data_IF_988804304386
#
_entry.id   IF_988804304386
#
_cell.length_a   1.000
_cell.length_b   1.000
_cell.length_c   1.000
_cell.angle_alpha   90.00
_cell.angle_beta   90.00
_cell.angle_gamma   90.00
#
_symmetry.space_group_name_H-M   'P 1'
#
loop_
_entity.id
_entity.type
_entity.pdbx_description
1 polymer ?
#
# COMPACT_ATOMS: atom_id res chain seq x y z
N UNK A 1 -30.53 -7.02 37.57
CA UNK A 1 -29.76 -6.29 36.62
C UNK A 1 -28.01 -6.53 36.68
N UNK A 2 -27.43 -7.10 35.34
CA UNK A 2 -26.59 -6.99 35.15
C UNK A 2 -25.93 -6.10 35.76
N UNK A 3 -24.23 -6.42 36.68
CA UNK A 3 -23.74 -5.02 37.12
C UNK A 3 -23.21 -4.13 36.12
N UNK A 4 -22.08 -3.53 36.27
CA UNK A 4 -21.33 -2.37 35.53
C UNK A 4 -20.34 -3.51 34.80
N UNK A 5 -19.87 -3.51 33.23
CA UNK A 5 -19.10 -4.89 32.30
C UNK A 5 -17.76 -3.70 33.23
N UNK A 6 -16.83 -4.74 33.20
CA UNK A 6 -15.47 -4.50 33.74
C UNK A 6 -14.71 -4.61 32.10
N UNK A 7 -14.21 -3.13 32.26
CA UNK A 7 -13.10 -3.17 30.75
C UNK A 7 -12.03 -3.07 31.30
N UNK A 8 -10.60 -4.12 31.14
CA UNK A 8 -9.57 -4.15 31.05
C UNK A 8 -8.65 -4.37 29.96
N UNK A 9 -7.63 -3.63 30.09
CA UNK A 9 -6.50 -3.00 29.31
C UNK A 9 -5.36 -3.69 29.70
N UNK A 10 -4.49 -4.57 28.62
CA UNK A 10 -3.03 -4.75 28.90
C UNK A 10 -2.11 -4.86 27.72
N UNK A 11 -1.44 -3.83 28.12
CA UNK A 11 -0.37 -3.37 27.26
C UNK A 11 1.13 -4.75 26.85
N UNK A 12 1.17 -5.42 26.34
CA UNK A 12 2.31 -6.53 26.32
C UNK A 12 3.20 -5.56 25.66
N UNK A 13 4.50 -6.06 26.57
CA UNK A 13 5.65 -5.83 26.41
C UNK A 13 6.21 -6.51 25.21
N UNK A 14 7.29 -6.28 24.65
CA UNK A 14 8.23 -7.16 23.69
C UNK A 14 8.86 -8.28 23.55
N UNK A 15 9.04 -8.63 25.14
CA UNK A 15 9.91 -9.48 25.86
C UNK A 15 8.07 -10.90 25.82
N UNK A 16 8.98 -12.27 25.51
CA UNK A 16 7.50 -12.99 25.58
C UNK A 16 7.20 -13.35 27.43
N UNK A 17 8.65 -13.55 27.96
CA UNK A 17 8.44 -13.55 29.68
C UNK A 17 7.93 -12.41 29.91
N UNK A 18 7.69 -11.46 29.70
CA UNK A 18 7.58 -10.57 30.46
C UNK A 18 5.61 -10.53 30.01
N UNK A 19 5.85 -10.24 28.70
CA UNK A 19 4.15 -10.64 27.98
C UNK A 19 3.27 -11.66 28.84
N UNK A 20 4.16 -12.71 29.06
CA UNK A 20 3.43 -13.96 29.65
C UNK A 20 2.83 -13.40 31.16
N UNK A 21 3.75 -12.91 32.13
CA UNK A 21 3.92 -12.29 33.30
C UNK A 21 2.50 -11.53 33.27
N UNK A 22 2.65 -10.07 32.60
CA UNK A 22 1.62 -9.51 32.48
C UNK A 22 0.24 -10.02 32.61
N UNK A 23 0.14 -11.02 31.24
CA UNK A 23 -1.05 -11.90 30.98
C UNK A 23 -1.74 -12.88 32.24
N UNK A 24 -0.76 -12.71 33.16
CA UNK A 24 -0.91 -13.82 33.86
C UNK A 24 -2.26 -13.62 35.13
N UNK A 25 -2.23 -12.39 35.54
CA UNK A 25 -3.41 -11.64 36.50
C UNK A 25 -4.85 -12.27 35.62
N UNK A 26 -4.98 -11.47 34.51
CA UNK A 26 -5.83 -12.06 33.94
C UNK A 26 -6.15 -13.71 32.74
N UNK A 27 -5.30 -14.23 32.95
CA UNK A 27 -5.41 -15.62 32.58
C UNK A 27 -6.56 -16.18 33.55
N UNK A 28 -6.24 -15.89 34.76
CA UNK A 28 -7.27 -17.04 35.89
C UNK A 28 -8.82 -16.27 36.10
N UNK A 29 -9.13 -14.87 35.90
CA UNK A 29 -9.89 -13.65 36.05
C UNK A 29 -10.75 -14.18 34.87
N UNK A 30 -10.31 -14.24 33.36
CA UNK A 30 -11.26 -14.41 32.39
C UNK A 30 -11.30 -16.05 32.21
N UNK A 31 -10.50 -17.07 32.90
CA UNK A 31 -10.44 -18.36 32.38
C UNK A 31 -9.56 -18.54 31.09
N UNK A 32 -8.98 -17.51 30.59
CA UNK A 32 -7.91 -17.76 29.46
C UNK A 32 -7.30 -19.22 28.89
N UNK A 33 -8.28 -19.69 27.80
CA UNK A 33 -7.62 -21.22 27.44
C UNK A 33 -5.98 -20.97 26.68
N UNK A 34 -5.17 -21.88 27.31
CA UNK A 34 -4.22 -22.01 26.83
C UNK A 34 -3.11 -21.32 25.47
N UNK A 35 -4.08 -21.62 24.52
CA UNK A 35 -4.03 -21.50 23.13
C UNK A 35 -4.24 -20.09 23.06
N UNK A 36 -5.36 -19.34 23.37
CA UNK A 36 -5.43 -17.69 23.84
C UNK A 36 -4.24 -17.16 24.26
N UNK A 37 -3.93 -17.76 25.31
CA UNK A 37 -2.39 -17.13 25.74
C UNK A 37 -1.60 -16.96 24.84
N UNK A 38 -0.95 -18.32 24.06
CA UNK A 38 -0.68 -18.61 22.87
C UNK A 38 -0.33 -17.33 21.77
N UNK A 39 -1.46 -17.37 21.52
CA UNK A 39 -1.74 -16.46 20.13
C UNK A 39 -1.56 -14.84 20.48
N UNK A 40 -1.98 -14.21 21.77
CA UNK A 40 -1.60 -13.54 22.41
C UNK A 40 -0.18 -13.18 22.42
N UNK A 41 0.85 -13.99 22.31
CA UNK A 41 2.65 -13.96 23.33
C UNK A 41 3.08 -13.85 21.56
N UNK A 42 2.23 -14.79 20.77
CA UNK A 42 2.77 -14.92 19.19
C UNK A 42 2.65 -13.85 18.37
N UNK A 43 3.41 -13.11 17.44
CA UNK A 43 3.30 -12.00 16.74
C UNK A 43 2.38 -12.64 15.83
N UNK A 44 2.04 -11.95 14.35
CA UNK A 44 2.02 -11.77 13.19
C UNK A 44 0.43 -13.01 13.19
N UNK A 45 -0.28 -12.93 13.99
CA UNK A 45 -1.94 -13.52 14.05
C UNK A 45 -2.55 -12.94 12.64
N UNK A 46 -3.28 -13.80 12.46
CA UNK A 46 -4.21 -13.47 11.17
C UNK A 46 -5.53 -12.64 12.14
N UNK A 47 -6.09 -11.95 11.56
CA UNK A 47 -7.47 -11.73 11.77
C UNK A 47 -8.24 -13.03 11.90
N UNK A 48 -9.04 -13.35 12.99
CA UNK A 48 -9.74 -14.31 13.59
C UNK A 48 -10.90 -14.24 14.67
N UNK A 49 -11.89 -14.99 14.45
CA UNK A 49 -12.96 -14.70 16.05
C UNK A 49 -12.48 -16.73 16.07
N UNK A 50 -12.80 -16.72 17.06
CA UNK A 50 -12.83 -18.24 18.27
C UNK A 50 -13.66 -18.09 19.23
N UNK A 51 -14.33 -18.93 19.18
CA UNK A 51 -15.60 -19.34 20.14
C UNK A 51 -15.09 -20.59 21.48
N UNK A 52 -15.01 -19.90 22.81
CA UNK A 52 -14.50 -20.44 23.74
C UNK A 52 -15.85 -20.63 24.80
N UNK A 53 -15.61 -21.74 25.69
CA UNK A 53 -16.99 -21.79 26.41
C UNK A 53 -16.83 -20.68 27.25
N UNK A 54 -16.53 -19.87 28.26
CA UNK A 54 -16.30 -18.90 28.39
C UNK A 54 -16.50 -17.01 27.74
N UNK A 55 -15.89 -17.53 26.64
CA UNK A 55 -15.79 -15.71 25.99
C UNK A 55 -15.31 -16.40 24.61
N UNK A 56 -15.55 -14.79 23.68
CA UNK A 56 -15.23 -14.80 22.24
C UNK A 56 -13.98 -14.54 21.94
N UNK A 57 -13.04 -14.93 21.64
CA UNK A 57 -11.38 -14.39 21.83
C UNK A 57 -11.84 -13.96 20.05
N UNK A 58 -11.46 -12.40 19.69
CA UNK A 58 -11.27 -11.64 18.57
C UNK A 58 -9.82 -11.01 18.06
N UNK A 59 -8.96 -11.43 17.22
CA UNK A 59 -7.69 -11.26 16.73
C UNK A 59 -8.27 -9.87 15.66
N UNK A 60 -7.82 -8.64 15.50
CA UNK A 60 -8.11 -8.00 15.12
C UNK A 60 -6.08 -7.04 14.48
N UNK A 61 -6.34 -6.27 13.29
CA UNK A 61 -5.32 -5.55 13.12
C UNK A 61 -5.68 -4.13 13.02
N UNK A 62 -5.34 -3.40 14.00
CA UNK A 62 -5.19 -1.86 13.67
C UNK A 62 -4.37 -1.20 13.16
N UNK A 63 -4.24 -0.53 12.25
CA UNK A 63 -3.49 0.48 11.44
C UNK A 63 -3.22 1.85 11.90
N UNK A 64 -1.87 2.11 12.19
CA UNK A 64 -1.81 3.80 12.35
C UNK A 64 -2.08 4.69 11.32
N UNK A 65 -2.67 5.64 11.40
CA UNK A 65 -2.93 6.51 10.17
C UNK A 65 -1.76 6.88 8.98
N UNK A 66 -0.66 6.73 9.78
CA UNK A 66 0.86 7.17 8.76
C UNK A 66 1.78 5.90 8.89
N UNK A 67 1.34 4.64 9.77
CA UNK A 67 2.85 4.12 10.00
C UNK A 67 2.58 2.71 8.85
N UNK A 68 3.83 2.41 9.33
CA UNK A 68 4.35 1.64 7.70
C UNK A 68 3.52 -0.61 8.03
N UNK A 69 2.85 -0.36 9.17
CA UNK A 69 1.92 -1.13 9.87
C UNK A 69 0.96 -1.49 10.81
N UNK A 70 0.61 -2.73 10.89
CA UNK A 70 -0.59 -2.64 11.99
C UNK A 70 -0.03 -2.96 13.51
N UNK A 71 -0.80 -2.76 14.43
CA UNK A 71 -0.76 -3.21 15.65
C UNK A 71 -1.54 -4.67 15.66
N UNK A 72 -1.19 -5.68 16.64
CA UNK A 72 -2.41 -7.08 16.39
C UNK A 72 -3.22 -5.96 18.03
N UNK A 73 -4.74 -6.63 18.00
CA UNK A 73 -5.32 -6.21 18.87
C UNK A 73 -5.97 -7.60 19.23
N UNK A 74 -5.93 -7.76 20.38
CA UNK A 74 -7.11 -9.42 21.01
C UNK A 74 -7.83 -8.74 21.99
N UNK A 75 -8.66 -9.45 21.62
CA UNK A 75 -10.12 -8.75 22.58
C UNK A 75 -10.82 -9.61 22.84
N UNK A 76 -11.38 -10.46 24.90
CA UNK A 76 -11.35 -11.32 24.59
C UNK A 76 -13.22 -10.60 25.53
N UNK A 77 -14.34 -11.47 25.09
CA UNK A 77 -15.44 -10.84 25.17
C UNK A 77 -16.30 -12.10 26.17
N UNK A 78 -16.79 -11.24 26.89
CA UNK A 78 -17.15 -12.18 28.38
C UNK A 78 -19.17 -11.82 28.56
N UNK A 79 -19.70 -12.11 29.20
CA UNK A 79 -20.91 -11.70 29.51
C UNK A 79 -21.25 -10.69 30.59
N UNK A 80 -19.51 -10.46 31.52
CA UNK A 80 -19.42 -9.80 32.83
C UNK A 80 -18.42 -8.63 32.06
N UNK A 81 -17.58 -9.34 31.22
CA UNK A 81 -16.47 -8.22 30.96
C UNK A 81 -15.58 -8.34 29.77
N UNK A 82 -14.88 -7.36 29.52
CA UNK A 82 -14.13 -6.91 28.31
C UNK A 82 -12.71 -7.07 28.47
N UNK A 83 -11.44 -7.86 28.28
CA UNK A 83 -10.53 -7.84 28.14
C UNK A 83 -9.78 -7.48 26.69
N UNK A 84 -8.92 -6.62 26.59
CA UNK A 84 -8.20 -5.94 25.59
C UNK A 84 -6.88 -6.25 25.80
N UNK A 85 -6.03 -6.86 25.04
CA UNK A 85 -4.48 -7.05 25.02
C UNK A 85 -3.71 -6.85 23.69
N UNK A 86 -3.30 -5.76 24.00
CA UNK A 86 -2.20 -5.09 22.33
C UNK A 86 -1.26 -4.93 23.24
N UNK A 87 0.32 -4.96 21.70
CA UNK A 87 1.59 -5.11 22.11
C UNK A 87 1.82 -3.47 22.46
N UNK A 88 0.91 -2.37 22.45
CA UNK A 88 1.25 -1.03 22.34
C UNK A 88 0.21 0.05 22.91
N UNK A 89 0.40 1.23 22.67
CA UNK A 89 -0.32 1.99 22.85
C UNK A 89 -1.06 2.15 21.80
N UNK A 90 -2.74 2.61 22.07
CA UNK A 90 -3.46 3.16 20.84
C UNK A 90 -2.95 3.87 19.92
N UNK A 91 -3.18 4.13 18.63
CA UNK A 91 -3.05 5.16 17.36
C UNK A 91 -3.16 6.80 18.09
N UNK A 92 -4.21 6.99 18.52
CA UNK A 92 -4.91 8.33 19.14
C UNK A 92 -5.20 7.71 20.89
N UNK A 93 -5.06 9.14 21.37
CA UNK A 93 -5.86 8.82 22.89
C UNK A 93 -4.66 7.90 24.00
N UNK A 94 -5.02 8.13 25.53
CA UNK A 94 -4.13 7.39 26.59
C UNK A 94 -4.18 6.01 26.75
N UNK A 95 -5.60 5.48 26.69
CA UNK A 95 -6.12 4.23 26.93
C UNK A 95 -6.73 3.54 25.25
N UNK A 96 -6.90 2.14 25.19
CA UNK A 96 -7.62 1.39 24.39
C UNK A 96 -9.11 1.39 24.82
N UNK A 97 -9.77 1.73 26.27
CA UNK A 97 -10.72 1.63 26.32
C UNK A 97 -11.22 3.04 25.88
N UNK A 98 -10.61 4.06 25.72
CA UNK A 98 -11.06 5.38 25.34
C UNK A 98 -10.99 5.32 23.84
N UNK A 99 -10.07 4.75 23.23
CA UNK A 99 -9.66 4.74 21.67
C UNK A 99 -11.18 4.22 21.28
N UNK A 100 -11.32 2.72 21.33
CA UNK A 100 -12.37 1.72 21.05
C UNK A 100 -14.00 2.42 21.61
N UNK A 101 -13.82 3.48 22.57
CA UNK A 101 -15.44 3.35 23.14
C UNK A 101 -15.41 4.98 22.58
N UNK A 102 -14.46 5.46 21.87
CA UNK A 102 -14.63 7.42 22.22
C UNK A 102 -16.00 7.61 21.29
N UNK A 103 -16.56 8.80 22.38
CA UNK A 103 -17.87 9.53 21.63
C UNK A 103 -19.20 8.52 22.02
N UNK A 104 -19.34 7.22 22.35
CA UNK A 104 -20.12 6.40 22.35
C UNK A 104 -20.33 6.12 24.33
N UNK A 105 -21.47 6.23 25.05
CA UNK A 105 -21.35 5.82 26.20
C UNK A 105 -20.83 4.57 26.95
N UNK A 106 -19.92 4.27 27.79
CA UNK A 106 -19.80 2.84 27.79
C UNK A 106 -20.62 2.08 28.90
N UNK A 107 -22.08 2.89 28.82
CA UNK A 107 -23.56 2.36 29.65
C UNK A 107 -24.06 1.42 28.16
N UNK A 108 -23.97 -0.34 28.59
CA UNK A 108 -24.99 -1.08 27.52
C UNK A 108 -24.39 -2.11 28.06
N UNK A 109 -24.97 -3.24 27.87
CA UNK A 109 -24.61 -4.62 28.03
C UNK A 109 -23.28 -5.23 26.97
N UNK A 110 -22.59 -6.20 27.16
CA UNK A 110 -21.16 -6.58 26.34
C UNK A 110 -21.63 -6.76 24.50
N UNK A 111 -22.86 -7.03 24.82
CA UNK A 111 -23.32 -7.17 23.26
C UNK A 111 -23.64 -5.89 22.46
N UNK A 112 -24.14 -5.28 23.04
CA UNK A 112 -24.03 -3.68 22.11
C UNK A 112 -22.17 -3.14 22.38
N UNK A 113 -21.39 -3.23 23.73
CA UNK A 113 -20.10 -3.03 23.47
C UNK A 113 -19.60 -3.63 22.69
N UNK A 114 -19.46 -4.80 22.18
CA UNK A 114 -18.91 -5.44 21.64
C UNK A 114 -19.03 -5.73 19.57
N UNK A 115 -20.22 -4.91 19.12
CA UNK A 115 -20.87 -4.38 18.59
C UNK A 115 -20.07 -3.26 17.81
N UNK A 116 -20.21 -2.05 19.18
CA UNK A 116 -19.45 -0.87 19.09
C UNK A 116 -18.09 -1.00 18.38
N UNK A 117 -17.79 -1.91 19.43
CA UNK A 117 -15.68 -1.72 19.37
C UNK A 117 -15.82 -2.54 17.65
N UNK A 118 -16.60 -3.43 17.09
CA UNK A 118 -16.50 -3.91 16.05
C UNK A 118 -16.25 -3.02 14.62
N UNK A 119 -17.56 -2.39 14.95
CA UNK A 119 -17.98 -1.28 14.59
C UNK A 119 -16.53 -0.12 13.88
N UNK A 120 -15.95 0.50 15.25
CA UNK A 120 -15.33 1.15 15.48
C UNK A 120 -13.65 0.45 14.52
N UNK A 121 -13.57 -0.50 14.69
CA UNK A 121 -12.36 -1.10 14.34
C UNK A 121 -12.58 -1.66 12.79
N UNK A 122 -14.03 -1.50 12.40
CA UNK A 122 -14.04 -1.26 10.75
C UNK A 122 -13.82 0.20 10.22
N UNK A 123 -14.47 1.17 10.57
CA UNK A 123 -14.18 2.62 10.67
C UNK A 123 -13.09 2.71 10.47
N UNK A 124 -12.35 2.15 11.38
CA UNK A 124 -10.62 3.13 11.54
C UNK A 124 -9.80 2.19 10.31
N UNK A 125 -10.59 1.14 9.68
CA UNK A 125 -9.87 0.66 8.45
C UNK A 125 -10.54 1.48 7.13
N UNK A 126 -11.48 2.28 7.63
CA UNK A 126 -11.88 2.44 6.55
C UNK A 126 -11.29 3.95 6.18
N UNK A 127 -11.02 4.69 7.34
CA UNK A 127 -10.20 5.75 7.17
C UNK A 127 -8.47 5.38 6.77
N UNK A 128 -7.93 4.08 7.35
CA UNK A 128 -6.79 3.71 6.96
C UNK A 128 -6.56 3.97 5.60
N UNK A 129 -7.82 2.63 4.54
CA UNK A 129 -7.89 2.77 3.49
C UNK A 129 -7.88 4.05 2.37
N UNK A 130 -8.35 5.22 3.38
CA UNK A 130 -8.54 6.48 2.51
C UNK A 130 -7.08 6.91 2.18
N UNK A 131 -6.58 7.22 3.63
CA UNK A 131 -4.93 7.59 3.41
C UNK A 131 -4.34 6.71 2.40
N UNK A 132 -4.15 5.34 2.16
CA UNK A 132 -3.58 4.40 1.08
C UNK A 132 -3.97 4.96 -0.25
N UNK A 133 -5.20 5.22 -0.56
CA UNK A 133 -5.84 6.14 -1.81
C UNK A 133 -5.01 7.29 -2.07
N UNK A 134 -4.66 8.03 -1.14
CA UNK A 134 -4.37 9.20 -1.15
C UNK A 134 -3.04 9.25 -1.64
N UNK A 135 -2.08 8.52 -1.29
CA UNK A 135 -0.77 8.38 -1.24
C UNK A 135 -0.54 7.76 -2.43
N UNK A 136 -1.70 6.63 -3.26
CA UNK A 136 -1.85 6.22 -4.65
C UNK A 136 -2.02 7.43 -5.55
N UNK A 137 -2.88 8.41 -5.15
CA UNK A 137 -3.11 9.35 -6.15
C UNK A 137 -1.64 10.40 -6.11
N UNK A 138 -0.66 10.68 -5.15
CA UNK A 138 -0.09 11.33 -4.84
C UNK A 138 1.03 10.70 -5.85
N UNK A 139 1.14 9.03 -5.20
CA UNK A 139 2.12 8.73 -6.64
C UNK A 139 2.16 8.40 -7.62
N UNK A 140 0.62 8.40 -8.51
CA UNK A 140 0.67 8.79 -9.48
C UNK A 140 1.35 10.21 -10.93
N UNK A 141 0.50 10.89 -9.89
CA UNK A 141 0.97 12.39 -10.15
C UNK A 141 2.59 12.73 -10.13
N UNK A 142 3.75 11.70 -8.87
CA UNK A 142 4.94 11.64 -8.95
C UNK A 142 5.73 11.39 -10.46
N UNK A 143 4.72 10.01 -10.55
CA UNK A 143 5.62 9.22 -11.92
C UNK A 143 4.73 10.60 -12.99
N UNK A 144 4.35 10.78 -13.41
CA UNK A 144 4.09 11.66 -14.39
C UNK A 144 4.71 12.87 -14.62
N UNK A 145 4.79 13.46 -13.42
CA UNK A 145 5.61 14.15 -13.23
C UNK A 145 7.26 14.12 -13.43
N UNK A 146 7.73 13.04 -13.39
CA UNK A 146 9.61 12.31 -13.39
C UNK A 146 10.25 12.34 -12.28
N UNK A 147 9.26 12.84 -10.99
CA UNK A 147 10.09 13.37 -9.31
C UNK A 147 10.29 12.04 -8.59
N UNK A 148 9.82 10.97 -8.86
CA UNK A 148 9.35 9.55 -8.17
C UNK A 148 10.81 9.05 -8.01
N UNK A 149 10.87 8.34 -7.08
CA UNK A 149 11.15 7.18 -6.34
C UNK A 149 10.92 5.98 -6.87
N UNK A 150 11.91 4.82 -7.67
CA UNK A 150 11.45 3.47 -7.18
C UNK A 150 10.58 2.81 -6.31
N UNK A 151 11.29 3.14 -5.37
CA UNK A 151 11.09 2.70 -3.68
C UNK A 151 10.06 2.71 -3.41
N UNK A 152 9.33 4.06 -3.73
CA UNK A 152 7.94 4.63 -3.02
C UNK A 152 6.76 3.42 -3.87
N UNK A 153 6.95 3.53 -4.73
CA UNK A 153 5.99 2.33 -5.46
C UNK A 153 6.01 1.32 -4.95
N UNK A 154 7.16 0.37 -4.59
CA UNK A 154 6.84 -0.77 -4.11
C UNK A 154 6.79 -0.67 -2.82
N UNK A 155 7.18 0.34 -2.08
CA UNK A 155 6.42 0.49 -0.34
C UNK A 155 4.91 0.46 -0.36
N UNK A 156 4.16 1.21 -1.62
CA UNK A 156 3.21 1.44 -1.35
C UNK A 156 2.24 0.37 -1.64
N UNK A 157 2.90 -0.43 -3.11
CA UNK A 157 2.31 -2.11 -2.82
C UNK A 157 2.56 -2.96 -2.33
N UNK A 158 3.18 -2.91 -1.46
CA UNK A 158 3.60 -3.65 -0.03
C UNK A 158 2.71 -3.51 0.86
N UNK A 159 2.31 -2.17 1.46
CA UNK A 159 1.37 -1.55 2.43
C UNK A 159 -0.44 -1.99 2.04
N UNK A 160 -0.49 -1.75 0.62
CA UNK A 160 -1.64 -1.84 0.55
C UNK A 160 -2.06 -3.41 0.05
N UNK A 161 -1.04 -4.68 -0.22
CA UNK A 161 -1.16 -5.87 0.12
C UNK A 161 -1.06 -6.15 1.60
N UNK A 162 -0.48 -5.63 2.13
CA UNK A 162 -0.41 -6.51 3.61
C UNK A 162 -1.79 -6.04 4.00
N UNK A 163 -2.58 -4.87 3.68
CA UNK A 163 -3.75 -4.04 4.49
C UNK A 163 -5.29 -5.43 3.45
N UNK A 164 -4.31 -5.58 2.38
CA UNK A 164 -5.70 -6.40 1.91
C UNK A 164 -6.08 -7.80 2.45
N UNK A 165 -4.87 -8.37 2.51
CA UNK A 165 -4.46 -9.24 3.20
C UNK A 165 -5.21 -9.55 4.48
N UNK A 166 -5.01 -8.80 5.37
CA UNK A 166 -5.80 -8.20 6.65
C UNK A 166 -6.82 -8.34 6.60
N UNK A 167 -7.62 -7.34 5.80
CA UNK A 167 -9.32 -7.16 5.20
C UNK A 167 -10.08 -8.43 4.72
N UNK A 168 -9.15 -9.68 3.88
CA UNK A 168 -9.44 -10.82 3.69
C UNK A 168 -9.74 -11.32 5.07
N UNK A 169 -8.81 -11.75 6.29
CA UNK A 169 -9.02 -12.67 7.12
C UNK A 169 -10.31 -11.94 7.97
N UNK A 170 -10.41 -10.19 7.91
CA UNK A 170 -11.52 -10.14 8.68
C UNK A 170 -12.97 -10.16 8.44
N UNK A 171 -13.32 -9.95 7.39
CA UNK A 171 -14.51 -9.98 6.49
C UNK A 171 -15.27 -11.25 7.17
N UNK A 172 -14.45 -12.73 6.93
CA UNK A 172 -15.44 -13.57 7.48
C UNK A 172 -15.96 -13.57 8.99
N UNK A 173 -15.38 -12.95 9.78
CA UNK A 173 -15.52 -12.40 11.55
C UNK A 173 -16.47 -11.83 11.34
N UNK A 174 -16.74 -10.57 10.64
CA UNK A 174 -18.21 -10.08 10.51
C UNK A 174 -19.44 -10.79 10.48
N UNK A 175 -19.54 -11.30 9.47
CA UNK A 175 -20.30 -12.86 9.09
C UNK A 175 -20.20 -13.87 10.14
N UNK A 176 -19.52 -14.38 10.81
CA UNK A 176 -19.31 -15.44 11.72
C UNK A 176 -20.04 -14.86 13.01
N UNK A 177 -19.90 -13.50 13.19
CA UNK A 177 -20.43 -13.25 14.74
C UNK A 177 -22.02 -13.27 14.34
N UNK A 178 -22.56 -12.51 13.13
CA UNK A 178 -24.22 -12.06 12.61
C UNK A 178 -24.57 -13.49 12.68
N UNK A 179 -24.27 -15.21 11.81
CA UNK A 179 -24.68 -15.99 12.19
C UNK A 179 -24.54 -16.67 13.41
N UNK A 180 -24.16 -16.75 14.34
CA UNK A 180 -23.63 -16.76 15.68
C UNK A 180 -24.46 -16.21 16.50
N UNK A 181 -24.98 -14.89 16.42
CA UNK A 181 -25.88 -14.21 17.00
C UNK A 181 -27.09 -14.61 17.55
N UNK A 182 -27.41 -15.62 16.92
CA UNK A 182 -28.99 -16.43 17.59
C UNK A 182 -28.29 -17.24 18.56
N UNK A 183 -27.36 -17.66 18.60
CA UNK A 183 -26.78 -18.68 19.13
C UNK A 183 -25.60 -18.80 20.23
N UNK A 184 -24.97 -17.67 20.89
CA UNK A 184 -23.84 -17.35 21.65
C UNK A 184 -24.03 -17.64 23.29
N UNK A 185 -24.01 -18.27 23.61
CA UNK A 185 -24.06 -18.94 25.21
C UNK A 185 -22.79 -17.94 25.96
N UNK A 186 -21.92 -17.43 25.31
CA UNK A 186 -20.51 -16.32 25.71
C UNK A 186 -21.41 -15.26 26.49
N UNK A 187 -21.80 -14.47 25.43
CA UNK A 187 -22.50 -13.24 25.46
C UNK A 187 -23.94 -13.28 25.35
N UNK A 188 -24.56 -14.22 25.40
CA UNK A 188 -25.88 -13.99 25.41
C UNK A 188 -26.63 -13.82 23.83
N UNK A 189 -27.96 -13.86 23.83
CA UNK A 189 -28.82 -13.97 22.71
C UNK A 189 -28.86 -12.21 22.37
N UNK A 190 -28.43 -11.80 20.95
CA UNK A 190 -29.00 -10.57 20.37
C UNK A 190 -30.08 -10.40 20.41
N UNK A 191 -31.09 -8.99 20.19
CA UNK A 191 -31.92 -8.46 20.26
C UNK A 191 -32.14 -7.94 18.96
N UNK A 192 -32.97 -8.33 18.07
CA UNK A 192 -33.41 -7.59 16.77
C UNK A 192 -32.51 -6.05 16.50
N UNK A 193 -32.23 -4.79 17.14
CA UNK A 193 -31.28 -3.74 17.29
C UNK A 193 -29.94 -4.14 17.43
N UNK A 194 -29.50 -4.68 17.61
CA UNK A 194 -27.69 -5.11 18.10
C UNK A 194 -27.91 -6.27 16.64
N UNK A 195 -28.54 -7.24 16.32
CA UNK A 195 -28.46 -7.71 14.86
C UNK A 195 -28.33 -6.95 14.08
N UNK A 196 -29.30 -5.99 13.33
CA UNK A 196 -29.39 -4.81 12.82
C UNK A 196 -28.15 -3.77 12.42
N UNK A 197 -27.62 -3.37 14.09
CA UNK A 197 -26.08 -2.88 13.88
C UNK A 197 -25.03 -4.15 13.24
N UNK A 198 -25.29 -4.73 13.82
CA UNK A 198 -24.20 -5.78 13.29
C UNK A 198 -24.28 -6.22 11.64
N UNK A 199 -25.04 -5.97 11.46
CA UNK A 199 -25.40 -6.27 9.91
C UNK A 199 -24.81 -5.51 9.25
N UNK A 200 -25.28 -3.87 9.19
CA UNK A 200 -24.51 -3.01 9.07
C UNK A 200 -23.22 -2.99 8.96
N UNK A 201 -22.55 -3.48 10.01
CA UNK A 201 -20.83 -3.73 10.04
C UNK A 201 -20.37 -4.58 8.91
N UNK A 202 -20.80 -5.94 8.61
CA UNK A 202 -20.86 -6.49 7.76
C UNK A 202 -21.08 -5.85 6.51
N UNK A 203 -21.65 -5.07 6.40
CA UNK A 203 -21.94 -4.11 4.96
C UNK A 203 -21.16 -2.73 4.74
N UNK A 204 -20.39 -2.63 6.37
CA UNK A 204 -19.09 -2.02 5.81
C UNK A 204 -18.12 -2.56 5.45
N UNK A 205 -17.91 -3.43 6.07
CA UNK A 205 -16.86 -4.75 5.77
C UNK A 205 -16.55 -5.34 4.13
N UNK A 206 -17.80 -5.36 3.71
CA UNK A 206 -17.75 -5.99 2.41
C UNK A 206 -17.42 -4.72 1.40
N UNK A 207 -17.80 -3.37 1.63
CA UNK A 207 -17.64 -2.39 0.75
C UNK A 207 -16.23 -2.33 0.90
N UNK A 208 -15.13 -1.93 2.47
CA UNK A 208 -14.31 -1.75 2.71
C UNK A 208 -13.41 -2.58 2.05
N UNK A 209 -13.45 -3.90 1.68
CA UNK A 209 -12.77 -4.98 0.99
C UNK A 209 -12.58 -5.21 0.04
N UNK A 210 -13.92 -4.60 -0.44
CA UNK A 210 -14.03 -4.34 -2.73
C UNK A 210 -13.28 -3.20 -2.74
N UNK A 211 -13.68 -2.07 -1.93
CA UNK A 211 -12.51 -1.08 -1.99
C UNK A 211 -11.35 -1.21 -2.07
N UNK A 212 -10.84 -1.76 -1.04
CA UNK A 212 -9.16 -2.78 -1.37
C UNK A 212 -9.30 -3.21 -2.37
N UNK A 213 -9.88 -4.10 -2.81
CA UNK A 213 -9.35 -5.03 -3.85
C UNK A 213 -9.19 -3.91 -5.40
N UNK A 214 -10.40 -2.95 -5.32
CA UNK A 214 -10.00 -1.79 -6.36
C UNK A 214 -8.54 -1.20 -6.13
N UNK A 215 -8.04 -0.75 -5.50
CA UNK A 215 -6.80 -0.02 -4.82
C UNK A 215 -6.07 -1.45 -5.38
N UNK A 216 -5.50 -1.97 -4.96
CA UNK A 216 -4.71 -3.05 -4.65
C UNK A 216 -4.54 -3.47 -6.66
N UNK A 217 -5.50 -3.74 -7.35
CA UNK A 217 -5.83 -3.42 -9.09
C UNK A 217 -5.41 -2.15 -10.00
N UNK A 218 -5.42 -1.29 -9.13
CA UNK A 218 -4.46 -0.06 -9.32
C UNK A 218 -3.60 0.31 -9.27
N UNK A 219 -2.91 -0.20 -8.08
CA UNK A 219 -1.07 -0.64 -7.91
C UNK A 219 -0.79 -1.33 -8.91
N UNK A 220 -1.44 -2.40 -9.72
CA UNK A 220 -0.70 -3.14 -10.67
C UNK A 220 -0.68 -2.19 -11.90
N UNK A 221 -1.74 -1.47 -12.46
CA UNK A 221 -2.03 -0.48 -13.51
C UNK A 221 -0.62 0.61 -13.36
N UNK A 222 -0.50 1.23 -12.02
CA UNK A 222 0.55 2.22 -11.74
C UNK A 222 2.20 1.37 -11.80
N UNK A 223 2.43 0.38 -11.81
CA UNK A 223 3.41 -0.13 -11.52
C UNK A 223 3.99 -0.10 -13.36
N UNK A 224 2.56 -0.77 -14.09
CA UNK A 224 3.03 -1.30 -15.49
C UNK A 224 3.37 0.53 -16.60
N UNK A 225 2.54 1.77 -15.50
CA UNK A 225 2.89 2.88 -15.87
C UNK A 225 3.94 3.49 -15.75
N UNK A 226 4.95 2.85 -14.70
CA UNK A 226 6.03 3.44 -14.26
C UNK A 226 7.23 2.70 -15.09
N UNK A 227 7.13 1.18 -15.52
CA UNK A 227 7.55 0.50 -16.14
C UNK A 227 7.76 1.07 -17.21
N UNK A 228 6.85 1.48 -17.95
CA UNK A 228 6.25 2.00 -19.75
C UNK A 228 7.29 3.12 -19.42
N UNK A 229 7.51 4.22 -18.52
CA UNK A 229 8.38 5.44 -18.57
C UNK A 229 9.41 5.32 -18.28
N UNK A 230 10.19 4.20 -17.83
CA UNK A 230 11.39 3.87 -17.68
C UNK A 230 11.80 3.45 -18.95
N UNK A 231 11.47 2.83 -19.66
CA UNK A 231 11.45 2.18 -21.11
C UNK A 231 11.06 3.17 -21.72
N UNK A 232 10.72 4.15 -21.93
CA UNK A 232 10.53 5.51 -22.79
C UNK A 232 11.70 6.07 -23.02
N UNK A 233 12.34 6.02 -21.05
CA UNK A 233 13.38 7.21 -20.89
C UNK A 233 14.72 6.47 -21.36
N UNK A 234 14.59 5.28 -21.41
CA UNK A 234 15.64 4.14 -21.98
C UNK A 234 16.34 4.35 -23.09
N UNK A 235 14.75 4.22 -23.89
CA UNK A 235 14.71 4.23 -25.77
C UNK A 235 15.22 5.72 -25.75
N UNK A 236 15.21 6.91 -25.11
CA UNK A 236 15.55 8.16 -25.46
C UNK A 236 16.50 8.29 -25.09
N UNK A 237 17.53 7.74 -23.93
CA UNK A 237 18.90 7.76 -24.09
C UNK A 237 19.70 6.93 -25.09
N UNK A 238 19.11 5.96 -25.22
CA UNK A 238 19.75 4.64 -26.36
C UNK A 238 19.92 5.70 -27.78
N UNK A 239 18.39 6.47 -28.07
CA UNK A 239 18.62 7.30 -29.24
C UNK A 239 19.54 8.48 -29.36
N UNK A 240 19.75 9.13 -27.98
CA UNK A 240 20.45 10.01 -28.58
C UNK A 240 22.04 9.56 -28.57
N UNK A 241 22.43 8.72 -27.23
CA UNK A 241 23.35 7.96 -28.23
C UNK A 241 24.04 7.69 -29.51
N UNK A 242 22.63 6.66 -30.13
CA UNK A 242 22.85 6.54 -31.17
C UNK A 242 23.29 7.55 -32.48
N UNK A 243 22.70 8.52 -31.99
CA UNK A 243 22.60 10.05 -32.76
C UNK A 243 23.90 10.20 -32.53
N UNK A 244 24.46 10.49 -31.72
CA UNK A 244 25.91 11.00 -31.17
C UNK A 244 26.86 9.89 -32.06
N UNK A 245 26.96 8.91 -31.94
CA UNK A 245 27.37 7.77 -32.86
C UNK A 245 27.71 7.53 -34.12
N UNK A 246 26.46 8.06 -34.74
CA UNK A 246 26.06 8.06 -36.11
C UNK A 246 26.55 9.41 -37.00
N UNK A 247 26.93 10.40 -36.21
CA UNK A 247 27.13 11.45 -36.38
C UNK A 247 28.98 11.32 -36.35
N UNK A 248 29.41 10.71 -35.49
CA UNK A 248 30.86 10.61 -35.46
C UNK A 248 31.43 9.51 -36.11
N UNK A 249 31.20 8.43 -36.23
CA UNK A 249 31.64 7.07 -37.20
C UNK A 249 32.10 7.38 -38.62
N UNK A 250 31.63 8.32 -39.44
CA UNK A 250 32.28 8.96 -40.23
C UNK A 250 33.79 9.64 -40.14
N UNK A 251 33.43 10.23 -39.34
CA UNK A 251 35.25 10.86 -38.99
C UNK A 251 35.81 10.35 -38.62
N UNK A 252 35.81 9.44 -37.59
CA UNK A 252 36.56 8.69 -37.42
C UNK A 252 36.94 7.23 -38.07
N UNK A 253 36.21 6.94 -38.89
CA UNK A 253 36.72 5.79 -40.55
C UNK A 253 37.50 6.61 -40.86
N UNK A 254 37.51 8.20 -41.82
CA UNK A 254 37.98 8.24 -42.68
C UNK A 254 39.58 9.38 -41.48
N UNK A 255 39.28 9.71 -40.61
CA UNK A 255 40.20 10.24 -39.51
C UNK A 255 41.42 8.91 -39.28
N UNK A 256 40.50 7.27 -39.29
CA UNK A 256 41.46 6.07 -39.29
C UNK A 256 42.07 5.77 -40.65
N UNK A 257 41.25 5.79 -41.74
CA UNK A 257 41.86 5.73 -43.13
C UNK A 257 43.07 6.49 -43.32
N UNK A 258 43.14 8.10 -43.16
CA UNK A 258 44.10 9.19 -43.67
C UNK A 258 45.63 8.73 -42.39
N UNK A 259 44.79 7.87 -41.44
CA UNK A 259 46.15 7.73 -40.44
C UNK A 259 46.89 6.40 -40.54
N UNK A 260 46.27 5.92 -41.66
CA UNK A 260 47.26 4.46 -42.20
C UNK A 260 48.43 4.53 -43.13
N UNK A 261 49.56 4.39 -42.93
CA UNK A 261 50.40 4.86 -43.93
C UNK A 261 50.87 3.70 -45.04
N UNK A 262 50.11 3.79 -46.21
CA UNK A 262 49.87 2.73 -47.33
C UNK A 262 51.27 3.52 -48.45
N UNK A 263 51.96 3.05 -48.61
CA UNK A 263 53.06 3.27 -49.10
C UNK A 263 52.50 3.45 -50.97
N UNK A 264 51.30 2.70 -51.23
CA UNK A 264 50.65 2.79 -52.75
C UNK A 264 49.87 4.22 -52.59
N UNK A 265 49.54 5.01 -51.97
CA UNK A 265 48.81 6.01 -51.89
C UNK A 265 49.61 7.55 -51.68
N UNK A 266 48.52 8.51 -52.82
CA UNK A 266 49.09 9.66 -53.43
C UNK A 266 49.46 10.66 -52.00
N UNK A 267 49.43 10.50 -50.63
CA UNK A 267 49.37 11.20 -49.35
C UNK A 267 49.76 12.98 -49.76
N UNK A 268 51.26 12.46 -50.36
CA UNK A 268 52.01 14.22 -50.78
C UNK A 268 51.36 15.36 -51.95
N UNK A 269 49.98 14.44 -52.35
CA UNK A 269 49.41 15.17 -53.45
C UNK A 269 48.37 15.89 -53.14
N UNK A 270 48.12 17.13 -53.27
CA UNK A 270 47.13 18.38 -53.01
C UNK A 270 45.82 17.72 -53.28
N UNK A 271 46.38 17.19 -54.74
CA UNK A 271 44.32 17.08 -54.74
C UNK A 271 43.71 15.84 -54.09
N UNK A 272 44.41 15.23 -53.64
CA UNK A 272 44.05 13.78 -52.80
C UNK A 272 43.32 14.09 -51.51
N UNK A 273 43.96 14.89 -50.64
CA UNK A 273 43.64 15.62 -49.61
C UNK A 273 42.21 16.38 -49.55
N UNK A 274 42.35 17.41 -51.13
CA UNK A 274 41.05 18.47 -51.13
C UNK A 274 39.91 17.16 -51.90
N UNK A 275 40.49 16.08 -52.34
CA UNK A 275 39.45 14.95 -52.54
C UNK A 275 38.45 14.10 -51.59
N UNK A 276 39.83 13.93 -51.19
CA UNK A 276 39.04 13.28 -48.95
C UNK A 276 38.38 13.77 -48.41
N UNK A 277 38.32 14.66 -48.22
CA UNK A 277 38.48 16.14 -47.20
C UNK A 277 36.30 16.11 -47.97
N UNK A 278 36.16 16.56 -49.67
CA UNK A 278 34.94 16.41 -49.92
C UNK A 278 34.54 15.05 -50.26
N UNK A 279 34.86 13.99 -49.95
CA UNK A 279 34.12 12.99 -49.54
C UNK A 279 33.62 12.92 -48.00
N UNK A 280 34.34 13.33 -47.15
CA UNK A 280 34.08 13.29 -45.71
C UNK A 280 32.83 14.25 -45.75
N UNK A 281 32.85 15.30 -46.40
CA UNK A 281 31.54 16.65 -45.90
C UNK A 281 30.67 15.97 -46.71
N UNK A 282 30.76 15.28 -48.19
CA UNK A 282 29.53 14.34 -48.52
C UNK A 282 29.00 13.25 -47.72
N UNK A 283 29.88 12.45 -47.47
CA UNK A 283 29.19 11.51 -46.42
C UNK A 283 28.26 12.10 -45.04
N UNK A 284 28.78 13.29 -44.69
CA UNK A 284 28.38 14.22 -43.45
C UNK A 284 26.78 14.47 -44.04
N UNK A 285 26.75 15.10 -45.02
CA UNK A 285 25.54 15.84 -45.60
C UNK A 285 24.43 14.94 -45.92
N UNK A 286 25.09 13.35 -46.59
CA UNK A 286 24.00 12.04 -46.36
C UNK A 286 23.81 12.07 -45.27
N UNK A 287 24.54 11.63 -44.24
CA UNK A 287 23.91 10.89 -43.35
C UNK A 287 23.23 11.99 -42.35
N UNK A 288 23.31 13.62 -42.69
CA UNK A 288 22.43 14.62 -41.83
C UNK A 288 21.22 14.33 -42.40
N UNK A 289 20.82 14.18 -43.62
CA UNK A 289 20.01 14.20 -44.45
C UNK A 289 19.11 13.08 -44.47
N UNK A 290 19.60 12.28 -44.35
CA UNK A 290 18.75 10.76 -43.63
C UNK A 290 17.98 11.06 -42.53
N UNK A 291 18.85 11.37 -41.31
CA UNK A 291 18.64 11.68 -40.25
C UNK A 291 17.20 12.40 -39.67
N UNK A 292 17.61 13.90 -40.82
CA UNK A 292 16.47 14.65 -41.09
C UNK A 292 15.08 14.01 -41.63
N UNK A 293 15.55 13.10 -42.72
CA UNK A 293 13.78 12.54 -43.28
C UNK A 293 13.40 10.89 -42.60
N UNK A 294 14.17 10.69 -41.68
CA UNK A 294 13.57 10.03 -40.62
C UNK A 294 12.93 10.35 -39.39
N UNK A 295 12.82 11.81 -39.47
CA UNK A 295 12.71 12.24 -38.17
C UNK A 295 13.12 12.40 -37.20
N UNK A 296 14.60 11.77 -36.60
CA UNK A 296 15.37 11.94 -35.42
C UNK A 296 15.36 12.85 -34.73
N UNK A 297 15.28 14.11 -35.21
CA UNK A 297 15.75 15.40 -34.01
C UNK A 297 14.38 15.98 -34.34
N UNK A 298 13.04 15.23 -34.90
CA UNK A 298 12.02 15.64 -34.30
C UNK A 298 11.91 15.24 -33.03
N UNK A 299 11.45 16.43 -32.28
CA UNK A 299 10.77 16.55 -31.06
C UNK A 299 9.54 15.75 -30.93
N UNK A 300 9.49 15.06 -30.69
CA UNK A 300 8.06 13.91 -29.97
C UNK A 300 7.47 15.48 -29.25
N UNK A 301 6.76 15.79 -30.00
CA UNK A 301 5.76 16.75 -29.09
C UNK A 301 4.97 15.89 -28.17
N UNK A 302 4.69 16.64 -26.83
CA UNK A 302 3.98 15.76 -25.96
C UNK A 302 2.54 15.48 -26.36
N UNK A 303 1.86 14.33 -26.27
CA UNK A 303 0.61 14.10 -27.19
C UNK A 303 -0.22 15.40 -26.37
N UNK A 304 -1.25 15.58 -27.57
CA UNK A 304 -2.26 16.65 -27.51
C UNK A 304 -3.26 16.22 -26.51
N UNK A 305 -3.31 14.97 -25.63
CA UNK A 305 -4.06 14.37 -24.68
C UNK A 305 -3.97 15.57 -22.96
N UNK A 306 -3.08 16.30 -23.41
CA UNK A 306 -3.41 17.08 -22.18
C UNK A 306 -3.83 18.42 -21.93
N UNK A 307 -4.37 18.75 -23.02
CA UNK A 307 -5.37 19.93 -23.18
C UNK A 307 -7.41 19.73 -22.91
N UNK A 308 -7.43 18.51 -22.06
CA UNK A 308 -8.87 17.91 -21.98
C UNK A 308 -9.32 18.18 -20.53
N UNK A 309 -8.31 18.75 -19.57
CA UNK A 309 -8.78 18.64 -18.15
C UNK A 309 -8.92 20.76 -18.20
N UNK A 310 -10.53 20.78 -17.78
CA UNK A 310 -11.02 21.93 -17.98
C UNK A 310 -10.50 23.25 -16.51
N UNK A 311 -9.49 24.11 -16.44
CA UNK A 311 -8.92 24.42 -15.18
C UNK A 311 -10.62 24.71 -14.39
N UNK A 312 -10.62 24.23 -13.31
CA UNK A 312 -11.44 24.06 -11.99
C UNK A 312 -11.04 26.23 -11.77
N UNK A 313 -12.28 26.54 -12.22
CA UNK A 313 -11.85 27.90 -11.28
C UNK A 313 -12.12 27.98 -9.99
N UNK A 314 -11.22 28.45 -9.38
CA UNK A 314 -11.42 28.31 -7.75
C UNK A 314 -11.67 29.39 -7.46
N UNK A 315 -13.20 29.60 -7.53
CA UNK A 315 -14.54 31.05 -7.16
C UNK A 315 -14.24 31.21 -5.46
N UNK A 316 -13.70 32.03 -5.21
CA UNK A 316 -13.65 32.41 -3.69
C UNK A 316 -14.75 32.13 -2.62
#
# INVERSE_FOLDING_TARGET
MPGPIEFHEVCLPDEEAAALEALRPHVERFKLHPLTVEDCTRRNQRCKLESFEEYLFLVWHVYTPRGEGYQELHVCLRTDGILVIAEGRPPEGSSWREYLLRGRGAEGNVKQLGTMLLDRLVDEAEDHLDVLQDDAVELEHAILSRTMNPEEVLRLKRLVKGFNRSMRSAQPICSQLLEMAEKLPQIGEFSLEERLRLRNVVDHMTRLLEATHLLEGQMGTLMDVHWGAMGARANEQMQRLTTIATVFLPVSFWSGLFGMNFETMPFKEAWFFWCGMGALVLTWVVVIFYMLRRGVFAKQRPGRHQRLLPKREVSG
#
